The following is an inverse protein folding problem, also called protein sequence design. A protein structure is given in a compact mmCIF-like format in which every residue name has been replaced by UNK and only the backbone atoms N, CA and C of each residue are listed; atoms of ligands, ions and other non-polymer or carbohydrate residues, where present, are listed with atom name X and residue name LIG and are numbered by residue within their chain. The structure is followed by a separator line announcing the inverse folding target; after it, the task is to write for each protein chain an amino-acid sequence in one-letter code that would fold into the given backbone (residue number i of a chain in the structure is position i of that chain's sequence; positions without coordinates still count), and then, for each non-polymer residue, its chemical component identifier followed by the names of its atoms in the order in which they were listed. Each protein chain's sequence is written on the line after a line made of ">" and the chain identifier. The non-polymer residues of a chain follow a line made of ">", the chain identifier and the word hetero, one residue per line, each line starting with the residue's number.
data_IF_975319208412
#
_entry.id   IF_975319208412
#
_cell.length_a   1.000
_cell.length_b   1.000
_cell.length_c   1.000
_cell.angle_alpha   90.00
_cell.angle_beta   90.00
_cell.angle_gamma   90.00
#
_symmetry.space_group_name_H-M   'P 1'
#
loop_
_entity.id
_entity.type
_entity.pdbx_description
1 polymer ?
#
# COMPACT_ATOMS: atom_id res chain seq x y z
N UNK A 1 -38.96 24.01 22.68
CA UNK A 1 -39.56 23.28 21.15
C UNK A 1 -37.96 23.23 20.66
N UNK A 2 -37.69 24.56 20.31
CA UNK A 2 -35.72 24.30 19.93
C UNK A 2 -34.74 23.32 20.14
N UNK A 3 -35.12 23.32 21.31
CA UNK A 3 -34.06 22.12 21.99
C UNK A 3 -34.47 20.48 21.08
N UNK A 4 -35.41 20.03 21.04
CA UNK A 4 -35.87 19.38 20.36
C UNK A 4 -35.52 18.95 18.33
N UNK A 5 -35.79 20.01 18.11
CA UNK A 5 -35.72 20.35 16.80
C UNK A 5 -34.23 20.08 16.58
N UNK A 6 -33.66 20.38 17.43
CA UNK A 6 -31.92 20.50 17.12
C UNK A 6 -31.32 18.87 17.48
N UNK A 7 -31.93 18.37 18.21
CA UNK A 7 -31.25 16.95 18.10
C UNK A 7 -31.83 16.35 17.48
N UNK A 8 -32.68 16.19 16.38
CA UNK A 8 -33.29 15.84 15.45
C UNK A 8 -32.58 16.24 14.18
N UNK A 9 -31.93 16.77 13.87
CA UNK A 9 -31.03 17.64 13.34
C UNK A 9 -29.58 16.87 13.17
N UNK A 10 -29.19 17.32 14.50
CA UNK A 10 -27.78 16.31 14.56
C UNK A 10 -28.13 14.51 14.34
N UNK A 11 -28.92 14.05 14.98
CA UNK A 11 -29.00 12.72 14.18
C UNK A 11 -29.50 12.52 13.02
N UNK A 12 -29.93 13.37 12.04
CA UNK A 12 -29.81 13.45 10.52
C UNK A 12 -28.48 13.91 10.25
N UNK A 13 -28.14 14.42 10.48
CA UNK A 13 -26.84 14.91 10.11
C UNK A 13 -25.85 13.59 10.48
N UNK A 14 -25.70 12.96 11.49
CA UNK A 14 -25.16 12.21 11.95
C UNK A 14 -25.54 10.56 10.89
N UNK A 15 -26.75 10.10 10.57
CA UNK A 15 -26.97 9.45 9.45
C UNK A 15 -26.77 9.30 8.31
N UNK A 16 -27.07 10.68 7.87
CA UNK A 16 -26.27 11.28 6.34
C UNK A 16 -24.86 11.13 6.06
N UNK A 17 -24.07 11.59 7.86
CA UNK A 17 -22.48 10.89 7.33
C UNK A 17 -22.48 10.02 7.65
N UNK A 18 -23.22 8.86 8.38
CA UNK A 18 -22.83 7.55 8.13
C UNK A 18 -22.81 6.74 6.66
N UNK A 19 -24.54 7.22 5.93
CA UNK A 19 -24.63 6.85 4.73
C UNK A 19 -23.74 7.11 3.57
N UNK A 20 -23.00 8.17 3.50
CA UNK A 20 -22.71 8.82 2.50
C UNK A 20 -21.08 8.03 2.54
N UNK A 21 -20.45 7.88 4.02
CA UNK A 21 -19.47 7.23 4.25
C UNK A 21 -19.39 5.39 4.10
N UNK A 22 -20.26 4.77 3.52
CA UNK A 22 -21.02 3.26 3.21
C UNK A 22 -20.46 3.76 1.63
N UNK A 23 -21.23 4.85 1.00
CA UNK A 23 -20.97 5.30 -0.63
C UNK A 23 -19.84 4.81 -0.76
N UNK A 24 -18.91 5.70 -0.30
CA UNK A 24 -17.64 6.02 -0.87
C UNK A 24 -16.83 5.00 -0.82
N UNK A 25 -16.66 4.09 0.15
CA UNK A 25 -16.01 2.87 0.66
C UNK A 25 -16.32 1.67 -0.46
N UNK A 26 -17.58 1.83 -1.07
CA UNK A 26 -17.97 0.76 -2.55
C UNK A 26 -17.94 1.32 -3.76
N UNK A 27 -17.75 2.25 -3.81
CA UNK A 27 -17.68 3.41 -4.98
C UNK A 27 -16.64 4.01 -5.71
N UNK A 28 -15.94 4.30 -4.68
CA UNK A 28 -14.49 4.58 -5.57
C UNK A 28 -13.60 3.41 -5.66
N UNK A 29 -13.52 2.78 -4.70
CA UNK A 29 -13.15 1.49 -5.17
C UNK A 29 -12.82 1.19 -6.28
N UNK A 30 -14.63 0.39 -6.66
CA UNK A 30 -14.87 0.13 -8.11
C UNK A 30 -14.70 0.68 -8.96
N UNK A 31 -14.81 1.89 -9.10
CA UNK A 31 -15.00 2.77 -10.00
C UNK A 31 -12.97 2.85 -10.89
N UNK A 32 -11.98 2.97 -9.70
CA UNK A 32 -10.88 2.91 -9.99
C UNK A 32 -10.32 1.66 -10.28
N UNK A 33 -10.98 0.28 -9.52
CA UNK A 33 -10.63 -0.83 -10.42
C UNK A 33 -11.07 -0.82 -11.87
N UNK A 34 -12.69 -0.49 -12.27
CA UNK A 34 -12.73 -0.60 -13.54
C UNK A 34 -11.41 0.25 -14.60
N UNK A 35 -11.63 1.41 -14.10
CA UNK A 35 -10.58 2.32 -14.47
C UNK A 35 -9.02 1.45 -14.76
N UNK A 36 -8.26 0.75 -13.99
CA UNK A 36 -7.66 -0.45 -14.00
C UNK A 36 -7.50 -1.33 -14.76
N UNK A 37 -8.62 -2.07 -15.03
CA UNK A 37 -8.84 -2.86 -16.03
C UNK A 37 -9.13 -2.53 -17.83
N UNK A 38 -8.85 -1.16 -17.72
CA UNK A 38 -8.95 -0.60 -19.20
C UNK A 38 -7.60 0.20 -19.31
N UNK A 39 -6.70 -0.08 -18.33
CA UNK A 39 -5.57 0.09 -18.16
C UNK A 39 -4.39 -0.68 -18.19
N UNK A 40 -5.03 -1.91 -17.73
CA UNK A 40 -4.27 -3.19 -17.51
C UNK A 40 -3.55 -3.90 -18.94
N UNK A 41 -2.49 -4.41 -18.96
CA UNK A 41 -1.52 -4.80 -17.82
C UNK A 41 -0.79 -3.65 -17.43
N UNK A 42 -0.60 -3.45 -15.75
CA UNK A 42 0.41 -2.40 -15.52
C UNK A 42 1.61 -3.45 -15.38
N UNK A 43 3.06 -2.25 -15.57
CA UNK A 43 4.06 -3.27 -15.99
C UNK A 43 4.54 -3.63 -14.28
N UNK A 44 3.83 -3.02 -13.21
CA UNK A 44 4.22 -3.65 -11.73
C UNK A 44 3.38 -3.06 -11.07
N UNK A 45 2.94 -3.49 -10.22
CA UNK A 45 2.02 -3.15 -8.91
C UNK A 45 2.56 -2.65 -7.85
N UNK A 46 2.64 -1.46 -6.84
CA UNK A 46 3.19 -1.16 -5.77
C UNK A 46 1.96 -1.73 -4.74
N UNK A 47 2.53 -2.51 -3.53
CA UNK A 47 2.19 -3.00 -2.12
C UNK A 47 2.79 -2.45 -0.90
N UNK A 48 2.38 -1.67 -0.56
CA UNK A 48 2.65 -0.97 0.89
C UNK A 48 2.65 -2.17 2.44
N UNK A 49 3.97 -2.59 2.62
CA UNK A 49 4.13 -3.86 3.95
C UNK A 49 3.13 -2.87 5.22
N UNK A 50 2.91 -3.60 6.11
CA UNK A 50 2.74 -3.53 6.78
C UNK A 50 3.25 -4.64 8.13
N UNK A 51 3.98 -4.30 9.46
CA UNK A 51 4.31 -5.23 10.19
C UNK A 51 4.11 -6.99 10.02
N UNK A 52 5.32 -7.77 10.29
CA UNK A 52 4.97 -8.67 10.72
C UNK A 52 5.40 -9.40 11.95
N UNK A 53 4.74 -9.76 12.71
CA UNK A 53 4.97 -10.52 14.22
C UNK A 53 4.99 -11.85 13.68
N UNK A 54 6.25 -12.79 13.82
CA UNK A 54 6.48 -14.32 13.61
C UNK A 54 5.21 -15.22 14.46
N UNK A 55 4.60 -14.69 16.12
CA UNK A 55 4.01 -15.24 16.65
C UNK A 55 2.44 -15.09 16.40
N UNK A 56 1.98 -13.77 15.79
CA UNK A 56 1.01 -13.87 14.77
C UNK A 56 0.53 -14.25 13.68
N UNK A 57 1.87 -14.48 13.08
CA UNK A 57 1.78 -14.45 11.07
C UNK A 57 1.57 -13.38 10.90
N UNK A 58 1.17 -13.08 9.77
CA UNK A 58 0.50 -12.38 8.81
C UNK A 58 -1.44 -11.78 9.29
N UNK A 59 -0.89 -10.51 9.63
CA UNK A 59 -2.15 -10.19 9.87
C UNK A 59 -3.30 -9.86 9.54
N UNK A 60 -4.84 -9.69 9.43
CA UNK A 60 -5.67 -9.29 8.67
C UNK A 60 -5.20 -8.69 7.61
N UNK A 61 -4.61 -7.33 7.30
CA UNK A 61 -4.36 -6.22 6.28
C UNK A 61 -3.33 -7.04 5.53
N UNK A 62 -2.17 -7.43 6.42
CA UNK A 62 -1.13 -7.96 5.65
C UNK A 62 -1.91 -8.80 3.98
N UNK A 63 -2.59 -9.96 4.93
CA UNK A 63 -3.43 -11.51 4.45
C UNK A 63 -4.20 -10.04 3.37
N UNK A 64 -5.13 -9.41 3.11
CA UNK A 64 -5.83 -8.61 2.69
C UNK A 64 -4.64 -7.92 1.32
N UNK A 65 -3.91 -7.29 1.86
CA UNK A 65 -2.87 -6.85 0.55
C UNK A 65 -1.93 -8.22 -0.34
N UNK A 66 -1.22 -9.19 0.38
CA UNK A 66 -1.06 -10.05 -0.32
C UNK A 66 -1.98 -10.51 -1.36
N UNK A 67 -2.94 -10.90 -0.89
CA UNK A 67 -4.23 -11.77 -1.72
C UNK A 67 -4.64 -11.02 -3.10
N UNK A 68 -5.08 -9.51 -2.58
CA UNK A 68 -5.20 -8.57 -2.97
C UNK A 68 -4.31 -8.27 -4.29
N UNK A 69 -3.16 -8.48 -4.04
CA UNK A 69 -1.96 -8.58 -5.39
C UNK A 69 -1.45 -9.80 -5.65
N UNK A 70 -2.45 -10.89 -5.56
CA UNK A 70 -1.71 -11.76 -6.05
C UNK A 70 -3.34 -12.40 -6.64
N UNK A 71 -4.42 -11.76 -6.34
CA UNK A 71 -5.61 -11.49 -7.47
C UNK A 71 -5.49 -10.79 -8.94
N UNK A 72 -4.85 -10.10 -8.36
CA UNK A 72 -4.49 -8.53 -9.51
C UNK A 72 -3.32 -9.39 -10.64
N UNK A 73 -2.56 -10.03 -10.05
CA UNK A 73 -1.65 -10.72 -10.76
C UNK A 73 -2.48 -11.67 -11.55
N UNK A 74 -3.47 -12.69 -11.11
CA UNK A 74 -3.69 -14.39 -11.66
C UNK A 74 -4.84 -13.43 -13.05
N UNK A 75 -5.51 -12.02 -12.75
CA UNK A 75 -6.53 -11.47 -13.51
C UNK A 75 -5.75 -11.09 -14.60
N UNK A 76 -4.31 -11.09 -14.72
CA UNK A 76 -3.68 -10.68 -15.59
C UNK A 76 -3.61 -8.89 -15.67
N UNK A 77 -4.27 -8.59 -14.36
CA UNK A 77 -4.01 -6.92 -14.52
C UNK A 77 -2.51 -6.60 -14.51
N UNK A 78 -2.05 -7.14 -13.70
CA UNK A 78 -0.28 -6.92 -13.79
C UNK A 78 0.74 -7.93 -14.16
N UNK A 79 2.21 -7.58 -14.60
CA UNK A 79 3.06 -8.09 -14.86
C UNK A 79 3.85 -8.57 -13.75
N UNK A 80 4.06 -7.57 -13.19
CA UNK A 80 4.61 -7.69 -11.61
C UNK A 80 4.22 -7.31 -10.12
N UNK A 81 5.15 -7.55 -9.26
CA UNK A 81 4.50 -7.01 -7.64
C UNK A 81 5.42 -6.63 -6.68
N UNK A 82 5.49 -5.20 -6.52
CA UNK A 82 6.64 -4.66 -6.12
C UNK A 82 6.29 -4.87 -4.46
N UNK A 83 6.31 -5.44 -3.18
CA UNK A 83 6.12 -5.63 -1.97
C UNK A 83 7.27 -4.05 -1.49
N UNK A 84 6.49 -3.41 -0.55
CA UNK A 84 7.66 -2.37 -0.24
C UNK A 84 7.30 -1.94 1.04
N UNK A 85 8.71 -2.12 2.28
CA UNK A 85 8.69 -2.01 3.45
C UNK A 85 9.93 -2.73 4.29
N UNK A 86 10.29 -1.95 5.16
CA UNK A 86 11.20 -2.28 5.89
C UNK A 86 11.34 -2.57 7.11
N UNK A 87 12.06 -3.04 7.86
CA UNK A 87 11.91 -3.82 9.49
C UNK A 87 11.43 -2.10 10.12
N UNK A 88 10.79 -2.21 10.31
CA UNK A 88 10.69 -0.72 11.01
C UNK A 88 9.66 -0.99 12.17
N UNK A 89 9.28 -1.89 12.70
CA UNK A 89 8.24 -2.22 13.81
C UNK A 89 8.96 -3.36 14.66
N UNK A 90 9.34 -4.47 13.83
CA UNK A 90 9.67 -6.00 13.88
C UNK A 90 11.19 -5.98 13.36
N UNK A 91 11.99 -7.48 13.62
CA UNK A 91 12.94 -7.34 13.06
C UNK A 91 12.67 -7.71 11.63
N UNK A 92 11.83 -8.06 11.26
CA UNK A 92 11.60 -8.62 9.43
C UNK A 92 10.96 -7.67 8.58
N UNK A 93 12.01 -7.76 7.32
CA UNK A 93 11.40 -6.92 6.15
C UNK A 93 10.32 -6.79 5.29
N UNK A 94 9.32 -6.26 6.35
CA UNK A 94 7.28 -6.26 5.62
C UNK A 94 7.85 -6.86 4.07
N UNK A 95 8.78 -6.44 3.20
CA UNK A 95 8.52 -6.59 1.88
C UNK A 95 9.12 -8.00 1.42
N UNK A 96 9.86 -8.30 2.09
CA UNK A 96 10.32 -9.94 1.69
C UNK A 96 9.19 -10.71 2.72
N UNK A 97 9.01 -10.72 3.68
CA UNK A 97 7.52 -11.40 4.24
C UNK A 97 6.34 -11.60 3.38
N UNK A 98 6.15 -10.43 2.95
CA UNK A 98 4.82 -10.39 1.75
C UNK A 98 5.32 -11.51 0.58
N UNK A 99 6.44 -11.53 -0.01
CA UNK A 99 6.91 -12.17 -1.22
C UNK A 99 6.29 -13.70 -0.76
N UNK A 100 7.39 -14.16 0.35
CA UNK A 100 7.44 -15.64 0.87
C UNK A 100 6.09 -16.25 0.41
N UNK A 101 4.89 -15.43 1.33
CA UNK A 101 3.28 -15.19 1.00
C UNK A 101 2.99 -15.68 -0.41
N UNK A 102 3.05 -14.35 -0.98
CA UNK A 102 2.96 -14.31 -2.39
C UNK A 102 2.98 -15.75 -3.22
N UNK A 103 4.69 -15.91 -3.23
CA UNK A 103 5.18 -17.24 -3.78
C UNK A 103 4.38 -18.66 -2.94
N UNK A 104 4.19 -18.57 -1.44
CA UNK A 104 3.56 -19.75 -1.25
C UNK A 104 1.90 -19.83 -2.21
N UNK A 105 1.25 -18.41 -2.36
CA UNK A 105 -0.13 -18.50 -3.32
C UNK A 105 0.47 -19.12 -4.56
N UNK A 106 1.51 -18.84 -5.00
CA UNK A 106 1.30 -19.21 -6.39
C UNK A 106 1.95 -18.20 -7.40
N UNK A 107 2.31 -16.78 -6.94
CA UNK A 107 2.83 -16.02 -7.64
C UNK A 107 4.53 -17.11 -8.06
N UNK A 108 4.36 -16.51 -9.30
CA UNK A 108 6.19 -17.14 -9.87
C UNK A 108 6.94 -15.88 -8.99
N UNK A 109 8.28 -16.36 -8.62
CA UNK A 109 8.68 -15.74 -7.68
C UNK A 109 9.82 -14.90 -8.59
N UNK A 110 9.81 -14.86 -9.87
CA UNK A 110 10.71 -13.49 -11.41
C UNK A 110 10.08 -12.67 -11.39
N UNK A 111 8.40 -12.47 -10.86
CA UNK A 111 7.63 -11.10 -11.13
C UNK A 111 7.29 -10.50 -9.61
N UNK A 112 7.96 -11.23 -8.77
CA UNK A 112 8.11 -10.16 -7.49
C UNK A 112 8.62 -9.77 -6.75
N UNK A 113 9.08 -8.58 -6.89
CA UNK A 113 10.16 -7.39 -6.43
C UNK A 113 10.03 -7.08 -4.90
N UNK A 114 10.90 -6.83 -4.13
CA UNK A 114 11.60 -5.89 -2.75
C UNK A 114 11.95 -4.97 -2.55
N UNK A 115 11.21 -3.81 -2.12
CA UNK A 115 11.73 -2.93 -1.66
C UNK A 115 12.01 -2.88 -0.28
N UNK A 116 13.15 -2.35 0.23
CA UNK A 116 13.17 -2.80 1.62
C UNK A 116 14.02 -1.42 2.79
N UNK A 117 13.53 -0.22 1.65
CA UNK A 117 14.18 0.84 2.71
C UNK A 117 13.08 1.57 3.07
N UNK A 118 12.03 1.89 2.60
CA UNK A 118 10.32 2.32 3.16
C UNK A 118 10.76 2.13 4.24
N UNK A 119 10.13 3.30 5.12
CA UNK A 119 9.98 2.96 6.40
C UNK A 119 8.23 3.68 6.83
N UNK A 120 7.52 3.88 6.12
CA UNK A 120 6.30 4.37 5.86
C UNK A 120 5.27 4.49 4.32
N UNK A 121 4.25 5.03 4.57
CA UNK A 121 3.25 4.45 3.66
C UNK A 121 4.16 5.54 2.47
N UNK A 122 4.04 7.29 2.67
CA UNK A 122 4.52 7.75 0.98
C UNK A 122 5.95 7.30 0.75
N UNK A 123 6.76 6.83 1.86
CA UNK A 123 8.15 5.97 1.81
C UNK A 123 8.06 5.15 0.61
N UNK A 124 6.87 3.97 0.81
CA UNK A 124 6.35 2.95 0.32
C UNK A 124 6.12 3.13 -1.37
N UNK A 125 5.65 4.48 -1.76
CA UNK A 125 5.39 4.82 -2.54
C UNK A 125 6.77 5.32 -3.66
N UNK A 126 7.84 5.86 -2.78
CA UNK A 126 8.63 6.52 -3.48
C UNK A 126 9.91 5.52 -3.68
N UNK A 127 10.09 5.30 -2.64
CA UNK A 127 11.00 3.76 -3.25
C UNK A 127 11.09 2.95 -4.14
N UNK A 128 9.72 2.91 -4.38
CA UNK A 128 9.21 1.87 -5.15
C UNK A 128 8.86 2.04 -6.66
N UNK A 129 8.44 3.30 -6.77
CA UNK A 129 8.23 3.64 -7.72
C UNK A 129 9.89 4.29 -8.48
N UNK A 130 10.67 4.79 -7.42
CA UNK A 130 12.17 4.75 -8.30
C UNK A 130 12.44 3.67 -8.75
N UNK A 131 12.26 2.69 -7.84
CA UNK A 131 12.94 1.07 -8.45
C UNK A 131 12.36 0.63 -9.82
N UNK A 132 11.14 0.77 -9.46
CA UNK A 132 9.86 0.48 -10.68
C UNK A 132 10.83 1.10 -12.13
N UNK A 133 11.20 2.22 -12.10
CA UNK A 133 11.65 3.58 -12.85
C UNK A 133 13.02 2.80 -13.24
N UNK A 134 13.58 2.32 -12.02
CA UNK A 134 15.14 1.75 -12.71
C UNK A 134 15.12 0.66 -13.33
N UNK A 135 13.77 0.18 -13.33
CA UNK A 135 13.95 -1.22 -13.95
C UNK A 135 13.15 -1.36 -15.46
N UNK A 136 12.99 -0.07 -15.54
CA UNK A 136 12.29 0.07 -16.88
C UNK A 136 10.35 0.11 -16.65
N UNK A 137 10.34 -0.01 -15.57
CA UNK A 137 8.61 -0.15 -15.55
C UNK A 137 7.85 1.45 -15.84
N UNK A 138 7.00 1.59 -17.05
CA UNK A 138 6.06 2.60 -17.10
C UNK A 138 4.74 2.71 -16.06
N UNK A 139 3.98 2.01 -16.89
CA UNK A 139 2.99 1.97 -15.74
C UNK A 139 2.67 1.03 -14.59
N UNK A 140 2.56 2.17 -13.59
CA UNK A 140 2.49 1.92 -12.25
C UNK A 140 1.11 1.97 -11.49
N UNK A 141 0.90 0.64 -10.24
CA UNK A 141 -0.30 1.84 -9.51
C UNK A 141 0.32 0.60 -8.26
N UNK A 142 -0.55 1.85 -7.16
CA UNK A 142 -0.46 1.11 -5.74
C UNK A 142 -2.18 0.64 -5.46
N UNK A 143 -1.44 -0.69 -5.25
CA UNK A 143 -2.46 -1.97 -4.72
C UNK A 143 -2.90 -2.13 -3.13
N UNK A 144 -3.46 -1.61 -2.72
CA UNK A 144 -3.63 -1.61 -1.23
C UNK A 144 -4.97 -1.46 -0.74
N UNK A 145 -5.61 -1.54 0.50
CA UNK A 145 -6.26 -0.98 1.09
C UNK A 145 -7.03 0.66 0.87
N UNK A 146 -8.21 0.58 0.90
CA UNK A 146 -9.11 2.13 0.57
C UNK A 146 -8.40 3.47 1.41
N UNK A 147 -8.41 3.09 2.98
CA UNK A 147 -7.84 4.08 3.46
C UNK A 147 -6.37 4.45 3.73
N UNK A 148 -5.49 3.30 3.41
CA UNK A 148 -4.07 3.71 2.53
C UNK A 148 -3.74 4.19 1.22
N UNK A 149 -5.05 3.84 0.71
CA UNK A 149 -4.46 4.63 -0.64
C UNK A 149 -5.08 6.09 -0.94
N UNK A 150 -6.15 6.39 -0.28
CA UNK A 150 -6.30 8.01 0.47
C UNK A 150 -5.40 8.44 0.97
N UNK A 151 -4.58 8.11 1.80
CA UNK A 151 -3.65 8.67 2.53
C UNK A 151 -2.39 8.91 1.53
N UNK A 152 -1.63 7.69 0.89
CA UNK A 152 -0.77 7.63 -0.08
C UNK A 152 -1.36 8.71 -1.26
N UNK A 153 -2.16 8.94 -1.80
CA UNK A 153 -3.00 10.03 -2.89
C UNK A 153 -2.51 11.64 -2.17
N UNK A 154 -2.72 11.80 -1.31
CA UNK A 154 -2.89 13.27 -0.22
C UNK A 154 -1.65 13.54 0.36
N UNK A 155 -0.85 12.56 0.72
CA UNK A 155 0.44 12.90 0.96
C UNK A 155 1.67 12.85 0.17
N UNK A 156 1.49 11.92 -0.63
CA UNK A 156 2.19 11.29 -2.30
C UNK A 156 2.34 12.11 -3.22
N UNK A 157 1.39 13.35 -3.19
CA UNK A 157 0.77 14.24 -4.17
C UNK A 157 1.82 14.16 -5.27
N UNK A 158 3.10 14.96 -4.94
CA UNK A 158 4.26 15.02 -5.97
C UNK A 158 4.49 13.79 -6.97
N UNK A 159 4.17 12.49 -6.37
CA UNK A 159 4.72 11.44 -7.19
C UNK A 159 3.05 10.57 -7.39
N UNK A 160 2.31 10.66 -7.05
CA UNK A 160 0.59 10.46 -6.68
C UNK A 160 -0.02 10.41 -8.30
N UNK A 161 0.28 11.46 -8.98
CA UNK A 161 0.43 11.68 -10.63
C UNK A 161 0.86 10.78 -11.46
N UNK A 162 2.03 10.12 -11.33
CA UNK A 162 2.21 9.06 -12.05
C UNK A 162 2.32 7.47 -11.82
N UNK A 163 1.19 7.35 -10.71
CA UNK A 163 0.70 5.86 -10.64
C UNK A 163 -0.69 6.20 -10.22
N UNK A 164 -1.43 5.09 -10.71
CA UNK A 164 -2.57 4.46 -10.77
C UNK A 164 -3.01 4.24 -9.39
N UNK A 165 -4.38 4.45 -9.06
CA UNK A 165 -4.20 3.45 -7.47
C UNK A 165 -5.34 2.48 -7.85
N UNK A 166 -5.55 1.28 -7.31
CA UNK A 166 -6.08 0.05 -7.42
C UNK A 166 -6.47 -0.33 -5.85
N UNK A 167 -7.39 0.23 -5.16
CA UNK A 167 -7.68 -0.10 -4.02
C UNK A 167 -8.14 -1.77 -3.85
N UNK A 168 -7.82 -2.10 -2.89
CA UNK A 168 -8.54 -3.35 -2.80
C UNK A 168 -10.05 -3.43 -2.37
N UNK A 169 -10.94 -4.41 -3.10
CA UNK A 169 -11.89 -4.92 -3.34
C UNK A 169 -12.21 -6.09 -2.37
N UNK A 170 -12.86 -6.08 -1.00
CA UNK A 170 -12.41 -7.29 -0.58
C UNK A 170 -13.98 -8.31 -1.14
N UNK A 171 -14.57 -8.07 -1.73
CA UNK A 171 -15.65 -9.11 -2.38
C UNK A 171 -15.03 -9.59 -3.60
N UNK A 172 -13.87 -9.00 -4.05
CA UNK A 172 -12.74 -10.20 -5.23
C UNK A 172 -11.99 -10.93 -3.86
N UNK A 173 -11.53 -11.10 -2.76
CA UNK A 173 -10.35 -11.90 -2.36
C UNK A 173 -11.45 -12.63 -1.39
N UNK A 174 -10.71 -13.74 -2.04
CA UNK A 174 -10.75 -15.26 -0.98
C UNK A 174 -10.01 -15.65 0.05
N UNK A 175 -10.29 -14.91 1.29
CA UNK A 175 -9.59 -15.31 2.23
C UNK A 175 -9.96 -16.86 2.78
N UNK A 176 -10.55 -18.02 2.09
CA UNK A 176 -10.68 -19.48 2.81
C UNK A 176 -9.05 -19.66 2.19
N UNK A 177 -9.06 -20.72 3.26
CA UNK A 177 -7.41 -21.68 3.18
C UNK A 177 -6.32 -20.47 3.47
N UNK A 178 -6.54 -19.29 3.76
CA UNK A 178 -5.67 -18.30 4.01
C UNK A 178 -4.76 -18.53 5.35
N UNK A 179 -5.39 -19.39 6.03
CA UNK A 179 -4.37 -19.60 7.88
C UNK A 179 -3.72 -20.69 7.79
N UNK A 180 -4.45 -21.59 6.63
CA UNK A 180 -3.29 -22.91 6.54
C UNK A 180 -2.19 -22.51 6.06
N UNK A 181 -1.66 -21.33 5.34
CA UNK A 181 -0.40 -20.84 4.84
C UNK A 181 0.46 -20.21 5.37
N UNK A 182 1.23 -21.14 5.74
CA UNK A 182 2.90 -20.52 6.75
C UNK A 182 4.41 -20.47 5.72
N UNK A 183 4.90 -19.67 6.46
CA UNK A 183 5.99 -19.45 5.72
C UNK A 183 7.04 -19.42 6.82
N UNK A 184 8.20 -19.93 6.54
CA UNK A 184 10.13 -19.82 7.47
C UNK A 184 10.73 -18.18 7.67
N UNK A 185 10.27 -17.25 8.19
CA UNK A 185 10.10 -15.99 8.37
C UNK A 185 11.66 -15.77 8.10
N UNK A 186 12.70 -16.37 8.55
CA UNK A 186 14.47 -16.31 8.25
C UNK A 186 14.93 -15.56 7.38
N UNK A 187 14.85 -16.03 6.53
CA UNK A 187 15.50 -15.02 4.89
C UNK A 187 14.62 -13.58 4.89
N UNK A 188 13.55 -13.31 5.64
CA UNK A 188 13.23 -11.72 5.99
C UNK A 188 13.83 -10.98 7.14
N UNK A 189 14.55 -11.92 7.65
CA UNK A 189 15.31 -11.56 8.87
C UNK A 189 16.42 -10.13 8.86
N UNK A 190 16.01 -9.07 9.79
CA UNK A 190 17.25 -8.32 9.44
C UNK A 190 18.35 -8.39 10.97
N UNK A 191 19.29 -8.46 10.32
CA UNK A 191 19.79 -8.75 11.31
C UNK A 191 20.98 -7.20 12.11
N UNK A 192 20.83 -6.71 11.69
CA UNK A 192 20.82 -5.04 12.08
C UNK A 192 19.79 -4.19 12.51
N UNK A 193 18.62 -4.99 12.76
CA UNK A 193 17.14 -4.16 13.02
C UNK A 193 17.34 -3.32 14.44
N UNK A 194 17.13 -2.18 14.39
CA UNK A 194 16.89 -1.15 15.84
C UNK A 194 15.68 -1.28 15.88
N UNK A 195 15.33 -0.86 17.17
CA UNK A 195 14.04 -0.72 17.60
C UNK A 195 13.56 0.81 17.71
N UNK A 196 13.98 1.88 16.97
CA UNK A 196 14.26 3.61 17.57
C UNK A 196 13.01 3.97 16.95
N UNK A 197 11.58 3.23 16.44
CA UNK A 197 10.63 3.81 16.36
C UNK A 197 9.67 4.16 17.87
N UNK A 198 9.71 3.21 18.76
CA UNK A 198 9.79 2.75 20.24
C UNK A 198 9.39 4.13 21.07
N UNK A 199 10.99 4.93 20.74
CA UNK A 199 11.38 6.11 21.17
C UNK A 199 10.95 7.33 20.92
N UNK A 200 9.88 7.39 19.42
CA UNK A 200 9.20 8.43 18.99
C UNK A 200 8.02 8.42 19.81
N UNK A 201 7.94 9.52 19.71
CA UNK A 201 6.35 10.57 20.17
C UNK A 201 5.25 10.26 19.28
N UNK A 202 3.93 9.68 19.36
CA UNK A 202 2.71 9.84 18.69
C UNK A 202 2.96 10.99 17.43
N UNK A 203 3.29 12.04 17.92
CA UNK A 203 3.27 13.40 16.83
C UNK A 203 4.36 13.23 15.42
N UNK A 204 5.49 12.76 15.80
CA UNK A 204 6.62 12.41 15.44
C UNK A 204 6.55 11.13 14.27
N UNK A 205 5.60 10.48 14.40
CA UNK A 205 5.46 8.77 14.42
C UNK A 205 3.90 9.37 12.69
N UNK A 206 3.14 10.16 13.25
CA UNK A 206 3.03 11.13 12.40
C UNK A 206 3.21 11.89 11.32
N UNK A 207 4.02 12.55 11.79
CA UNK A 207 4.63 13.33 10.87
C UNK A 207 5.25 12.95 9.61
N UNK A 208 5.93 11.85 10.32
CA UNK A 208 6.78 10.31 9.10
C UNK A 208 6.16 9.66 8.39
N UNK A 209 4.75 9.41 8.45
CA UNK A 209 3.68 8.65 7.89
C UNK A 209 3.43 9.74 7.05
N UNK A 210 3.02 10.71 7.13
CA UNK A 210 2.24 11.95 6.34
C UNK A 210 3.68 12.66 5.47
N UNK A 211 5.17 11.92 5.05
CA UNK A 211 6.09 11.80 4.65
C UNK A 211 6.42 13.59 4.84
N UNK A 212 6.52 14.33 5.81
CA UNK A 212 6.97 15.42 6.69
C UNK A 212 7.96 15.54 7.24
N UNK A 213 9.21 14.48 6.88
CA UNK A 213 10.95 14.05 7.52
C UNK A 213 11.52 13.79 6.33
N UNK A 214 11.16 14.74 5.24
CA UNK A 214 11.83 15.31 3.79
C UNK A 214 11.53 14.37 2.67
N UNK A 215 10.83 13.20 2.69
CA UNK A 215 10.44 12.50 1.82
C UNK A 215 9.86 13.35 0.63
N UNK A 216 9.44 14.39 0.73
CA UNK A 216 7.95 15.06 -0.27
C UNK A 216 9.13 15.60 -1.07
N UNK A 217 10.28 16.02 -0.09
CA UNK A 217 11.39 16.91 -0.78
C UNK A 217 12.40 16.37 -1.83
N UNK A 218 12.62 14.94 -1.32
CA UNK A 218 13.20 13.63 -2.48
C UNK A 218 12.37 13.24 -3.18
N UNK A 219 11.04 13.34 -3.21
CA UNK A 219 10.18 12.88 -4.34
C UNK A 219 10.01 13.90 -5.43
N UNK A 220 10.44 15.26 -4.99
CA UNK A 220 10.30 16.10 -6.03
C UNK A 220 11.66 16.75 -6.40
N UNK A 221 12.24 16.30 -6.23
CA UNK A 221 14.11 16.08 -6.44
C UNK A 221 14.30 15.38 -7.72
N UNK A 222 13.72 14.28 -7.54
CA UNK A 222 13.90 12.30 -8.07
C UNK A 222 13.03 12.82 -9.48
N UNK A 223 12.05 13.32 -9.64
CA UNK A 223 10.99 13.92 -10.57
C UNK A 223 11.11 14.76 -11.26
N UNK A 224 12.29 15.97 -10.81
CA UNK A 224 13.25 17.23 -11.39
C UNK A 224 13.91 16.36 -12.40
N UNK A 225 15.03 14.94 -11.58
CA UNK A 225 15.73 14.71 -12.31
C UNK A 225 15.21 13.89 -13.83
N UNK A 226 14.11 12.86 -13.20
CA UNK A 226 13.64 12.39 -14.23
C UNK A 226 13.19 13.00 -15.36
N UNK A 227 12.69 14.37 -15.18
CA UNK A 227 12.02 14.57 -16.44
C UNK A 227 13.17 15.42 -16.80
N UNK A 228 14.63 15.66 -16.88
CA UNK A 228 15.45 16.45 -17.04
C UNK A 228 16.27 15.45 -18.08
N UNK A 229 15.89 13.80 -17.58
CA UNK A 229 16.42 12.58 -18.52
C UNK A 229 15.97 12.77 -19.65
N UNK A 230 14.62 12.74 -19.62
CA UNK A 230 13.61 12.49 -20.97
C UNK A 230 13.60 13.35 -21.47
N UNK A 231 14.31 14.62 -21.37
CA UNK A 231 14.07 16.05 -22.17
C UNK A 231 15.66 15.85 -23.00
N UNK A 232 16.24 15.01 -23.04
CA UNK A 232 17.29 15.10 -23.82
C UNK A 232 17.24 13.80 -24.70
#
# INVERSE_FOLDING_TARGET
>A
MIKKWFKYSLLFIFLFVAFSSCVSVYIIPNKQFNYAKNHSPFDAIIVPGIPYNEAEGWDSIMKMRVLWSVYLYKQGLTKNIIYSGSSVYTPYYESKIMRLYAIKLGVDSNHIYTESEAKHGVENLYYSYKMGREMGFENLAVATDPGQNLQIAYYGKPMASFVDFIPAIFSKISFSGSDTIHINPQSAYNSNYEPYIENLSIKERLKRSAGKTGTKQKMTEYLKQERAKNAK
#
